data_IF_325856559585
#
_entry.id   IF_325856559585
#
_cell.length_a   1.000
_cell.length_b   1.000
_cell.length_c   1.000
_cell.angle_alpha   90.00
_cell.angle_beta   90.00
_cell.angle_gamma   90.00
#
_symmetry.space_group_name_H-M   'P 1'
#
loop_
_entity.id
_entity.type
_entity.pdbx_description
1 polymer ?
#
# COMPACT_ATOMS: atom_id res chain seq x y z
N UNK A 1 -1.51 -24.63 1.47
CA UNK A 1 -0.64 -23.66 2.34
C UNK A 1 -0.75 -22.51 1.74
N UNK A 2 -0.68 -21.93 2.88
CA UNK A 2 -0.47 -19.94 3.16
C UNK A 2 0.68 -19.29 2.66
N UNK A 3 0.46 -18.25 2.39
CA UNK A 3 1.29 -17.44 2.20
C UNK A 3 1.45 -15.93 2.87
N UNK A 4 2.28 -15.24 3.85
CA UNK A 4 1.79 -13.85 3.95
C UNK A 4 2.83 -13.18 3.69
N UNK A 5 2.61 -12.58 3.25
CA UNK A 5 3.26 -10.96 2.23
C UNK A 5 3.58 -9.88 3.68
N UNK A 6 4.74 -9.37 4.08
CA UNK A 6 5.22 -8.48 4.54
C UNK A 6 5.22 -6.75 3.86
N UNK A 7 4.84 -6.34 3.88
CA UNK A 7 4.99 -4.63 3.39
C UNK A 7 5.35 -3.91 3.76
N UNK A 8 6.63 -3.25 4.10
CA UNK A 8 6.98 -1.64 4.87
C UNK A 8 5.97 -0.43 4.10
N UNK A 9 5.77 0.11 5.15
CA UNK A 9 4.98 1.28 4.65
C UNK A 9 6.20 1.92 3.61
N UNK A 10 5.47 2.88 2.77
CA UNK A 10 6.28 4.22 1.88
C UNK A 10 6.41 4.99 3.05
N UNK A 11 7.87 5.67 1.95
CA UNK A 11 8.40 6.92 2.75
C UNK A 11 7.52 7.84 3.20
N UNK A 12 7.52 8.21 4.72
CA UNK A 12 7.69 9.39 5.25
C UNK A 12 8.00 10.57 4.91
N UNK A 13 7.17 11.57 5.08
CA UNK A 13 7.82 13.23 5.18
C UNK A 13 8.22 13.49 6.13
N UNK A 14 9.37 13.82 5.82
CA UNK A 14 10.34 14.45 7.04
C UNK A 14 9.93 16.31 7.51
N UNK A 15 10.05 16.20 8.95
CA UNK A 15 9.01 17.74 9.82
C UNK A 15 8.41 17.26 10.42
N UNK A 16 8.40 18.37 11.49
CA UNK A 16 7.28 18.20 13.06
C UNK A 16 5.39 18.25 12.19
N UNK A 17 5.55 18.75 10.96
CA UNK A 17 4.23 19.38 10.61
C UNK A 17 2.92 17.83 9.94
N UNK A 18 4.25 16.94 9.80
CA UNK A 18 3.45 15.79 8.59
C UNK A 18 2.82 14.54 9.68
N UNK A 19 3.03 14.66 11.02
CA UNK A 19 2.08 13.77 11.75
C UNK A 19 2.97 12.08 11.18
N UNK A 20 4.18 11.71 10.64
CA UNK A 20 3.96 10.26 10.46
C UNK A 20 3.01 9.87 9.33
N UNK A 21 2.63 10.78 8.32
CA UNK A 21 2.01 10.97 6.78
C UNK A 21 3.15 10.40 5.84
N UNK A 22 2.66 9.55 4.81
CA UNK A 22 3.30 9.21 3.14
C UNK A 22 3.59 10.84 3.10
N UNK A 23 5.26 11.04 2.36
CA UNK A 23 5.45 11.65 1.21
C UNK A 23 4.88 11.24 -0.02
N UNK A 24 4.71 12.19 -1.17
CA UNK A 24 4.35 12.20 -2.07
C UNK A 24 5.64 11.18 -2.88
N UNK A 25 6.27 11.05 -2.16
CA UNK A 25 7.44 10.01 -3.26
C UNK A 25 6.97 8.39 -2.28
N UNK A 26 6.37 8.53 -1.02
CA UNK A 26 5.96 7.07 -0.46
C UNK A 26 4.65 7.10 -0.89
N UNK A 27 3.67 7.44 -1.32
CA UNK A 27 2.50 7.32 -1.64
C UNK A 27 2.86 7.10 -3.53
N UNK A 28 3.50 7.38 -3.95
CA UNK A 28 4.16 7.14 -5.06
C UNK A 28 4.56 5.55 -4.92
N UNK A 29 5.28 5.05 -4.41
CA UNK A 29 6.04 4.17 -3.72
C UNK A 29 4.87 2.47 -3.73
N UNK A 30 3.90 3.17 -2.69
CA UNK A 30 2.55 2.02 -2.35
C UNK A 30 1.56 2.19 -3.87
N UNK A 31 1.54 3.31 -4.57
CA UNK A 31 0.79 2.93 -6.02
C UNK A 31 1.38 2.11 -6.78
N UNK A 32 3.17 2.37 -7.31
CA UNK A 32 3.74 1.48 -8.16
C UNK A 32 3.62 -0.57 -7.24
N UNK A 33 3.65 -0.32 -6.01
CA UNK A 33 3.27 -1.93 -5.49
C UNK A 33 2.46 -2.30 -5.83
N UNK A 34 1.18 -1.48 -5.81
CA UNK A 34 -0.33 -2.47 -6.30
C UNK A 34 -0.41 -2.91 -7.23
N UNK A 35 0.10 -1.81 -8.83
CA UNK A 35 0.12 -1.91 -9.99
C UNK A 35 0.83 -3.27 -9.95
N UNK A 36 2.14 -3.29 -9.58
CA UNK A 36 3.09 -4.73 -9.61
C UNK A 36 1.58 -5.86 -9.63
N UNK A 37 1.48 -5.59 -8.60
CA UNK A 37 0.80 -6.59 -8.23
C UNK A 37 -0.76 -7.08 -8.82
N UNK A 38 -1.39 -6.23 -9.01
CA UNK A 38 -2.07 -5.99 -10.15
C UNK A 38 -1.76 -6.48 -11.55
N UNK A 39 -0.61 -6.78 -12.18
CA UNK A 39 -0.45 -7.10 -12.96
C UNK A 39 0.23 -8.18 -13.37
N UNK A 40 1.01 -8.95 -11.56
CA UNK A 40 1.53 -10.26 -11.88
C UNK A 40 0.20 -11.18 -11.20
N UNK A 41 -1.12 -10.65 -11.47
CA UNK A 41 -2.07 -11.09 -10.78
C UNK A 41 -2.51 -11.91 -9.54
N UNK A 42 -1.25 -11.17 -8.63
CA UNK A 42 -0.99 -11.39 -7.10
C UNK A 42 -2.69 -11.32 -6.47
N UNK A 43 -3.10 -12.07 -5.61
CA UNK A 43 -4.86 -11.65 -5.36
C UNK A 43 -4.42 -12.14 -3.41
N UNK A 44 -4.91 -11.03 -2.28
CA UNK A 44 -4.97 -11.13 -0.99
C UNK A 44 -6.28 -11.42 -0.61
N UNK A 45 -6.45 -12.67 -0.12
CA UNK A 45 -7.56 -13.31 0.96
C UNK A 45 -7.87 -12.52 1.67
N UNK A 46 -6.69 -11.75 2.57
CA UNK A 46 -7.12 -10.83 3.26
C UNK A 46 -5.67 -9.57 3.74
N UNK A 47 -6.01 -8.38 4.10
CA UNK A 47 -5.72 -7.19 3.92
C UNK A 47 -4.99 -6.73 5.64
N UNK A 48 -4.32 -6.49 6.08
CA UNK A 48 -4.07 -6.36 7.86
C UNK A 48 -3.13 -5.14 7.88
N UNK A 49 -2.98 -3.62 8.33
CA UNK A 49 -2.20 -2.63 8.62
C UNK A 49 -2.60 -2.33 10.48
N UNK A 50 -1.33 -2.21 10.74
CA UNK A 50 -1.25 -1.58 12.45
C UNK A 50 -1.91 -0.10 12.03
N UNK A 51 -2.07 0.60 13.15
CA UNK A 51 -2.47 1.53 13.68
C UNK A 51 -2.32 3.12 12.72
N UNK A 52 -0.95 2.97 12.47
CA UNK A 52 -0.46 4.58 12.11
C UNK A 52 -1.21 4.55 10.96
N UNK A 53 -1.02 6.03 10.72
CA UNK A 53 -1.16 6.71 9.42
C UNK A 53 -0.91 6.21 8.20
N UNK A 54 0.38 6.04 8.04
CA UNK A 54 1.56 5.88 6.94
C UNK A 54 1.24 3.85 6.76
N UNK A 55 0.62 3.49 7.71
CA UNK A 55 0.83 2.36 7.21
C UNK A 55 -0.90 2.27 6.55
N UNK A 56 -2.02 2.77 6.98
CA UNK A 56 -3.17 2.82 7.07
C UNK A 56 -3.44 3.04 5.25
N UNK A 57 -2.32 4.46 5.07
CA UNK A 57 -1.69 5.09 3.49
C UNK A 57 -1.76 3.65 2.54
N UNK A 58 -0.44 3.63 2.73
CA UNK A 58 0.43 2.11 2.00
C UNK A 58 -0.80 1.38 1.43
N UNK A 59 -1.71 0.53 2.83
CA UNK A 59 -2.38 -0.65 2.23
C UNK A 59 -3.30 -0.35 1.52
N UNK A 60 -3.97 1.02 1.84
CA UNK A 60 -5.21 1.75 0.83
C UNK A 60 -4.74 2.03 -0.54
N UNK A 61 -3.40 2.48 -0.82
CA UNK A 61 -2.92 3.13 -1.76
C UNK A 61 -2.85 1.62 -2.63
N UNK A 62 -2.05 0.85 -2.15
CA UNK A 62 -2.12 -0.74 -3.05
C UNK A 62 -3.35 -1.47 -3.40
N UNK A 63 -4.39 -1.30 -2.53
CA UNK A 63 -5.53 -2.31 -2.25
C UNK A 63 -6.48 -1.39 -3.56
N UNK A 64 -6.44 -0.56 -3.75
CA UNK A 64 -6.91 0.44 -5.11
C UNK A 64 -6.53 0.20 -6.22
N UNK A 65 -5.62 -0.75 -6.23
CA UNK A 65 -5.06 -0.59 -7.65
C UNK A 65 -5.44 -2.26 -8.17
N UNK A 66 -5.79 -3.19 -7.01
CA UNK A 66 -6.17 -4.63 -7.23
C UNK A 66 -7.31 -3.99 -7.42
N UNK A 67 -8.46 -3.26 -7.29
CA UNK A 67 -9.92 -3.40 -7.56
C UNK A 67 -10.18 -2.73 -8.79
N UNK A 68 -9.75 -2.15 -9.66
CA UNK A 68 -9.67 -1.56 -10.78
C UNK A 68 -9.39 -2.67 -11.95
N UNK A 69 -8.96 -3.75 -11.29
CA UNK A 69 -8.95 -5.03 -13.07
C UNK A 69 -9.52 -5.86 -12.40
N UNK A 70 -10.43 -6.25 -11.07
CA UNK A 70 -11.74 -6.80 -10.69
C UNK A 70 -13.24 -6.40 -11.79
N UNK A 71 -13.00 -5.73 -12.39
CA UNK A 71 -14.18 -4.62 -13.21
C UNK A 71 -14.18 -4.94 -14.63
N UNK A 72 -13.01 -6.06 -15.27
CA UNK A 72 -13.34 -6.57 -16.11
C UNK A 72 -13.73 -7.83 -16.81
#
# INVERSE_FOLDING_TARGET
MGVIYLIRHGQVSYGNDHHGHLSDLGMRQAKILGNYFSKTGMKFHAICSGSLNRQKATARAVLARQTEKNRN
#
